data_IF_505264156115
#
_entry.id   IF_505264156115
#
_cell.length_a   1.000
_cell.length_b   1.000
_cell.length_c   1.000
_cell.angle_alpha   90.00
_cell.angle_beta   90.00
_cell.angle_gamma   90.00
#
_symmetry.space_group_name_H-M   'P 1'
#
loop_
_entity.id
_entity.type
_entity.pdbx_description
1 polymer ?
#
# COMPACT_ATOMS: atom_id res chain seq x y z
N UNK A 1 22.13 -33.02 -45.72
CA UNK A 1 20.49 -34.25 -45.65
C UNK A 1 20.50 -33.45 -44.07
N UNK A 2 19.50 -32.85 -43.95
CA UNK A 2 18.51 -33.06 -42.66
C UNK A 2 17.09 -34.53 -43.16
N UNK A 3 16.62 -35.29 -42.40
CA UNK A 3 15.68 -34.87 -41.06
C UNK A 3 15.88 -35.19 -40.02
N UNK A 4 15.55 -35.57 -38.80
CA UNK A 4 14.42 -34.69 -38.03
C UNK A 4 14.30 -35.11 -37.23
N UNK A 5 13.86 -34.81 -35.71
CA UNK A 5 12.81 -34.78 -35.36
C UNK A 5 12.41 -33.45 -34.38
N UNK A 6 11.15 -32.94 -34.61
CA UNK A 6 10.36 -32.28 -34.41
C UNK A 6 9.33 -32.18 -33.38
N UNK A 7 9.36 -31.61 -32.22
CA UNK A 7 8.74 -30.68 -31.31
C UNK A 7 7.54 -30.81 -30.28
N UNK A 8 7.01 -30.40 -29.62
CA UNK A 8 6.95 -29.46 -29.27
C UNK A 8 7.47 -28.53 -28.17
N UNK A 9 7.29 -26.83 -28.01
CA UNK A 9 6.99 -25.79 -26.98
C UNK A 9 5.18 -25.59 -26.46
N UNK A 10 5.20 -25.37 -25.42
CA UNK A 10 4.18 -24.46 -25.02
C UNK A 10 4.38 -23.72 -23.55
N UNK A 11 4.76 -22.23 -23.78
CA UNK A 11 4.43 -21.39 -22.57
C UNK A 11 4.97 -21.58 -21.62
N UNK A 12 5.39 -20.50 -20.58
CA UNK A 12 5.09 -18.96 -20.96
C UNK A 12 6.23 -18.49 -20.19
N UNK A 13 7.04 -17.43 -21.36
CA UNK A 13 7.40 -15.90 -21.19
C UNK A 13 8.47 -16.01 -19.95
N UNK A 14 9.66 -15.97 -20.20
CA UNK A 14 10.50 -14.50 -19.24
C UNK A 14 10.41 -13.53 -19.72
N UNK A 15 10.00 -12.47 -18.99
CA UNK A 15 10.19 -11.31 -18.67
C UNK A 15 11.63 -10.64 -18.56
N UNK A 16 12.27 -10.05 -19.28
CA UNK A 16 13.48 -9.32 -18.57
C UNK A 16 13.39 -7.66 -19.05
N UNK A 17 13.92 -6.76 -18.63
CA UNK A 17 13.77 -5.30 -18.64
C UNK A 17 12.67 -4.51 -18.28
N UNK A 18 12.90 -3.80 -17.18
CA UNK A 18 12.07 -3.10 -16.07
C UNK A 18 12.10 -2.95 -14.77
N UNK A 19 13.08 -3.28 -14.28
CA UNK A 19 13.20 -2.81 -12.71
C UNK A 19 12.79 -1.41 -12.53
N UNK A 20 11.82 -1.47 -12.19
CA UNK A 20 10.82 0.04 -11.85
C UNK A 20 12.07 0.88 -10.53
N UNK A 21 12.22 1.52 -11.22
CA UNK A 21 12.68 2.61 -9.98
C UNK A 21 11.41 2.72 -9.13
N UNK A 22 10.45 2.72 -8.69
CA UNK A 22 9.08 2.71 -7.98
C UNK A 22 9.36 1.44 -7.21
N UNK A 23 9.02 1.45 -6.08
CA UNK A 23 9.16 0.26 -4.64
C UNK A 23 7.84 -0.71 -5.34
N UNK A 24 7.76 -1.74 -4.39
CA UNK A 24 6.69 -2.61 -4.38
C UNK A 24 5.48 -1.85 -4.68
N UNK A 25 4.49 -2.46 -5.30
CA UNK A 25 2.88 -2.03 -5.85
C UNK A 25 2.19 -1.60 -3.96
N UNK A 26 1.67 -0.72 -3.99
CA UNK A 26 0.73 -0.44 -2.81
C UNK A 26 -0.44 -1.11 -3.25
N UNK A 27 -0.99 -1.48 -1.92
CA UNK A 27 -2.45 -1.74 -1.50
C UNK A 27 -2.86 -2.29 -0.50
N UNK A 28 -4.04 -2.15 -0.72
CA UNK A 28 -5.04 -2.33 0.52
C UNK A 28 -5.13 -3.61 1.51
N UNK A 29 -4.94 -3.43 2.58
CA UNK A 29 -4.45 -4.50 3.68
C UNK A 29 -3.24 -4.84 3.40
N UNK A 30 -1.61 -4.41 3.27
CA UNK A 30 -0.48 -4.51 3.28
C UNK A 30 -0.47 -3.78 4.62
N UNK A 31 0.72 -4.49 5.66
CA UNK A 31 1.40 -3.79 6.69
C UNK A 31 2.66 -3.56 6.28
N UNK A 32 3.19 -2.01 6.89
CA UNK A 32 4.35 -1.53 6.53
C UNK A 32 5.31 -1.64 8.18
N UNK A 33 6.33 -2.05 8.34
CA UNK A 33 7.28 -1.37 8.98
C UNK A 33 8.14 -0.02 8.77
N UNK A 34 7.96 0.83 9.66
CA UNK A 34 8.37 2.31 9.91
C UNK A 34 9.57 2.14 10.57
N UNK A 35 10.59 3.38 10.87
CA UNK A 35 11.54 3.36 12.24
C UNK A 35 10.97 2.80 13.44
N UNK A 36 9.32 3.58 13.87
CA UNK A 36 9.00 3.83 14.87
C UNK A 36 7.96 2.49 15.16
N UNK A 37 6.93 2.62 13.92
CA UNK A 37 5.59 2.18 14.03
C UNK A 37 5.61 1.21 12.88
N UNK A 38 4.24 0.66 12.90
CA UNK A 38 3.44 -0.43 12.17
C UNK A 38 2.44 0.75 11.54
N UNK A 39 2.30 0.60 9.76
CA UNK A 39 1.50 1.18 8.98
C UNK A 39 0.29 0.35 7.83
N UNK A 40 -0.24 0.13 8.46
CA UNK A 40 -1.10 -1.05 7.76
C UNK A 40 -2.50 -0.05 6.58
N UNK A 41 -2.54 -0.21 5.48
CA UNK A 41 -2.98 1.06 4.31
C UNK A 41 -4.07 -0.12 4.07
N UNK A 42 -5.33 1.06 4.66
CA UNK A 42 -6.94 0.75 4.55
C UNK A 42 -7.62 1.25 3.23
N UNK A 43 -6.45 2.43 2.65
CA UNK A 43 -7.49 2.73 1.16
C UNK A 43 -6.37 3.44 0.76
N UNK A 44 -6.35 3.81 -0.32
CA UNK A 44 -5.87 4.61 -1.61
C UNK A 44 -6.86 5.05 -2.13
N UNK A 45 -6.48 6.13 -2.04
CA UNK A 45 -7.69 7.52 -3.23
C UNK A 45 -6.60 8.15 -4.17
N UNK A 46 -7.13 8.18 -5.22
CA UNK A 46 -5.86 8.88 -6.49
C UNK A 46 -6.75 10.08 -6.82
N UNK A 47 -5.79 10.76 -7.00
CA UNK A 47 -6.72 12.70 -7.20
C UNK A 47 -4.66 12.88 -8.36
N UNK A 48 -5.84 14.40 -9.18
CA UNK A 48 -4.42 14.71 -9.91
C UNK A 48 -3.46 15.14 -9.42
N UNK A 49 -3.37 15.75 -8.61
CA UNK A 49 -1.60 15.82 -7.52
C UNK A 49 -0.99 14.71 -7.04
N UNK A 50 -1.39 13.49 -7.06
CA UNK A 50 -0.76 12.32 -6.25
C UNK A 50 -1.87 11.15 -5.71
N UNK A 51 -1.56 10.22 -5.78
CA UNK A 51 -2.22 9.33 -4.55
C UNK A 51 -2.47 9.72 -2.82
N UNK A 52 -3.51 9.44 -2.34
CA UNK A 52 -2.98 9.48 -0.85
C UNK A 52 -3.43 8.04 -0.28
N UNK A 53 -2.29 7.71 1.03
CA UNK A 53 -2.74 6.27 1.43
C UNK A 53 -3.12 6.96 2.53
N UNK A 54 -4.34 6.58 2.73
CA UNK A 54 -5.14 6.42 4.31
C UNK A 54 -4.54 4.91 4.55
N UNK A 55 -4.26 5.39 5.91
CA UNK A 55 -3.43 4.01 6.94
C UNK A 55 -4.04 4.11 8.45
N UNK A 56 -3.97 2.40 9.03
CA UNK A 56 -3.54 2.92 10.35
C UNK A 56 -2.45 2.38 11.01
N UNK A 57 -2.51 3.20 11.94
CA UNK A 57 -1.20 2.87 12.75
C UNK A 57 -0.63 2.06 14.09
N UNK A 58 0.14 1.62 14.46
CA UNK A 58 0.01 0.41 15.29
C UNK A 58 1.68 0.88 15.99
N UNK A 59 1.62 0.37 17.24
CA UNK A 59 2.81 0.62 18.34
C UNK A 59 3.48 -0.97 18.00
N UNK A 60 3.31 -2.09 17.40
CA UNK A 60 3.98 -3.28 17.17
C UNK A 60 3.12 -3.75 16.14
N UNK A 61 3.52 -5.17 15.80
CA UNK A 61 2.93 -6.24 14.56
C UNK A 61 2.44 -7.03 15.18
N UNK A 62 1.72 -7.07 16.30
CA UNK A 62 1.27 -7.91 17.36
C UNK A 62 -0.16 -6.99 18.15
N UNK A 63 -0.06 -5.99 17.68
CA UNK A 63 -1.03 -5.25 18.70
C UNK A 63 -2.19 -5.29 17.46
N UNK A 64 -3.28 -6.14 17.93
CA UNK A 64 -4.40 -5.58 17.37
C UNK A 64 -5.66 -4.42 17.33
N UNK A 65 -5.10 -3.39 18.32
CA UNK A 65 -5.36 -2.13 18.54
C UNK A 65 -4.53 -0.72 17.56
N UNK A 66 -4.93 0.01 16.64
CA UNK A 66 -4.24 0.61 16.37
C UNK A 66 -4.18 2.16 17.29
N UNK A 67 -2.55 2.56 17.52
CA UNK A 67 -2.60 3.90 18.28
C UNK A 67 -3.31 5.21 17.08
N UNK A 68 -3.18 5.21 15.89
CA UNK A 68 -4.31 5.85 15.47
C UNK A 68 -4.99 4.89 13.96
N UNK A 69 -6.73 5.51 14.68
CA UNK A 69 -7.29 4.43 13.53
C UNK A 69 -7.47 5.22 12.15
N UNK A 70 -6.99 6.11 12.01
CA UNK A 70 -7.12 6.49 10.66
C UNK A 70 -5.62 8.00 10.60
N UNK A 71 -5.25 7.66 9.51
CA UNK A 71 -4.12 8.96 8.76
C UNK A 71 -3.53 8.77 7.44
N UNK A 72 -3.58 10.20 7.31
CA UNK A 72 -3.74 10.36 5.49
C UNK A 72 -2.53 10.51 5.22
N UNK A 73 -1.57 9.74 4.70
CA UNK A 73 -0.11 10.20 3.93
C UNK A 73 0.03 10.85 2.24
N UNK A 74 0.69 11.01 2.02
CA UNK A 74 0.82 11.26 0.62
C UNK A 74 1.60 10.28 0.15
N UNK A 75 0.94 9.76 -1.18
CA UNK A 75 2.33 8.54 -1.44
C UNK A 75 3.90 8.51 -1.47
N UNK A 76 4.09 9.92 -1.98
CA UNK A 76 5.92 9.95 -1.24
C UNK A 76 6.13 10.11 0.31
N UNK A 77 5.11 10.72 0.63
CA UNK A 77 5.47 10.55 2.10
C UNK A 77 5.72 9.15 3.12
N UNK A 78 4.15 8.53 2.54
CA UNK A 78 4.32 6.93 3.04
C UNK A 78 5.63 5.90 2.50
N UNK A 79 6.08 6.58 1.49
CA UNK A 79 7.19 5.63 0.52
C UNK A 79 8.56 6.31 1.48
N UNK A 80 8.54 7.06 1.73
CA UNK A 80 9.90 7.28 2.84
C UNK A 80 9.86 6.60 4.09
N UNK A 81 8.75 6.64 4.65
CA UNK A 81 8.91 6.06 5.56
C UNK A 81 8.63 4.19 6.13
N UNK A 82 7.97 3.98 4.36
CA UNK A 82 7.90 2.66 4.65
C UNK A 82 8.95 1.52 4.26
N UNK A 83 9.66 1.65 5.41
CA UNK A 83 10.87 0.16 5.03
C UNK A 83 10.80 -0.74 4.75
N UNK A 84 9.90 -1.74 5.22
CA UNK A 84 9.82 -3.36 4.93
C UNK A 84 8.37 -3.49 5.08
N UNK A 85 7.65 -4.50 4.32
CA UNK A 85 6.98 -5.02 3.85
C UNK A 85 6.57 -6.56 5.08
N UNK A 86 5.56 -6.27 6.04
CA UNK A 86 5.52 -7.43 6.74
C UNK A 86 4.74 -8.30 6.98
N UNK A 87 3.67 -7.68 6.63
CA UNK A 87 2.14 -8.68 6.16
C UNK A 87 1.37 -8.56 4.96
N UNK A 88 0.55 -9.23 4.02
CA UNK A 88 -0.50 -8.62 3.13
C UNK A 88 -1.79 -9.55 3.79
N UNK A 89 -3.14 -8.58 2.79
CA UNK A 89 -4.27 -9.08 3.65
C UNK A 89 -4.73 -9.24 4.75
N UNK A 90 -4.18 -8.22 5.33
CA UNK A 90 -4.78 -8.11 6.78
C UNK A 90 -6.45 -7.06 6.92
N UNK A 91 -7.00 -7.57 7.60
CA UNK A 91 -8.45 -6.95 8.02
C UNK A 91 -8.42 -5.67 8.83
N UNK A 92 -9.26 -4.82 8.13
CA UNK A 92 -8.89 -3.57 8.80
C UNK A 92 -9.35 -3.08 10.15
N UNK A 93 -8.86 -2.62 11.12
CA UNK A 93 -8.92 -2.48 12.28
C UNK A 93 -10.49 -1.50 12.76
N UNK A 94 -11.47 -1.88 13.68
CA UNK A 94 -12.42 -0.94 14.11
C UNK A 94 -11.91 0.68 14.17
N UNK A 95 -13.14 1.46 13.75
CA UNK A 95 -13.00 2.90 13.74
C UNK A 95 -12.04 3.32 12.86
N UNK A 96 -11.94 2.36 11.51
CA UNK A 96 -10.85 3.18 10.11
C UNK A 96 -11.39 3.37 9.61
N UNK A 97 -13.17 3.04 9.31
CA UNK A 97 -13.95 4.01 8.08
C UNK A 97 -14.67 4.78 8.78
N UNK A 98 -14.84 5.10 9.86
CA UNK A 98 -15.37 6.10 10.47
C UNK A 98 -14.34 7.03 10.51
N UNK A 99 -13.30 6.91 11.15
CA UNK A 99 -12.06 7.83 10.93
C UNK A 99 -11.72 8.31 9.37
N UNK A 100 -11.77 7.41 8.31
CA UNK A 100 -11.50 8.19 7.12
C UNK A 100 -12.53 8.75 6.61
N UNK A 101 -14.05 8.22 6.84
CA UNK A 101 -14.98 9.40 6.17
C UNK A 101 -15.04 10.57 6.60
N UNK A 102 -14.90 10.62 8.23
CA UNK A 102 -14.09 11.84 9.25
C UNK A 102 -13.23 12.81 8.59
N UNK A 103 -12.17 12.39 8.18
CA UNK A 103 -11.66 13.25 7.64
C UNK A 103 -11.58 13.49 5.99
N UNK A 104 -12.37 12.47 5.07
CA UNK A 104 -12.91 12.35 3.39
C UNK A 104 -13.53 13.42 3.40
N UNK A 105 -14.59 13.64 4.43
CA UNK A 105 -15.90 14.80 4.45
C UNK A 105 -14.74 16.25 4.63
N UNK A 106 -13.86 16.27 5.69
CA UNK A 106 -13.03 17.55 5.87
C UNK A 106 -12.06 17.73 4.70
N UNK A 107 -11.48 17.12 3.85
CA UNK A 107 -10.73 16.90 3.17
C UNK A 107 -11.92 17.61 1.97
N UNK A 108 -12.48 17.03 1.30
CA UNK A 108 -13.72 17.42 0.23
C UNK A 108 -13.78 19.01 0.35
N UNK A 109 -13.88 19.40 1.19
CA UNK A 109 -14.38 20.81 2.18
C UNK A 109 -13.38 21.84 2.21
N UNK A 110 -11.97 21.05 2.08
CA UNK A 110 -11.06 21.98 2.01
C UNK A 110 -10.82 22.72 3.24
N UNK A 111 -11.78 21.48 4.71
CA UNK A 111 -10.97 21.73 5.89
C UNK A 111 -10.04 20.92 6.39
N UNK A 112 -9.99 19.74 6.12
CA UNK A 112 -8.34 18.78 6.55
C UNK A 112 -7.22 18.77 5.34
N UNK A 113 -6.41 18.16 5.87
CA UNK A 113 -4.89 18.02 4.75
C UNK A 113 -4.54 16.59 5.14
N UNK A 114 -3.26 16.12 4.68
CA UNK A 114 -2.50 15.64 4.22
C UNK A 114 -0.84 15.47 5.28
N UNK A 115 -0.85 14.09 5.74
CA UNK A 115 0.83 14.06 6.06
C UNK A 115 1.77 13.96 4.88
#
# INVERSE_FOLDING_TARGET
>A
MRPSEAMPWRGIRRWLAGGSAAGPVLAVGQVWQTQENWLMIGRIDSFEQGNVISVAAYRDAQTREPIAAHLPFSEPTFRKSAQRLVARNRQLPEGFEEGYRTWRAAFDSGQAGLW
#
